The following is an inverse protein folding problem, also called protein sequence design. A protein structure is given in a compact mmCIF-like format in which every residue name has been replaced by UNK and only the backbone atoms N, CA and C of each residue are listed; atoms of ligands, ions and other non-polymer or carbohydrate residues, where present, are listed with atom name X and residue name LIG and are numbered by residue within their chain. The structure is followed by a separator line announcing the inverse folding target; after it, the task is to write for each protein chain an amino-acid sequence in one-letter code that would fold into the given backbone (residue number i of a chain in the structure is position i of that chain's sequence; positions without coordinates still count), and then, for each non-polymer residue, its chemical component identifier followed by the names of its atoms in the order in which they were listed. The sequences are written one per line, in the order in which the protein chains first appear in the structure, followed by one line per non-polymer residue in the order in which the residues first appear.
data_IF_546392274658
#
_entry.id   IF_546392274658
#
_cell.length_a   1.000
_cell.length_b   1.000
_cell.length_c   1.000
_cell.angle_alpha   90.00
_cell.angle_beta   90.00
_cell.angle_gamma   90.00
#
_symmetry.space_group_name_H-M   'P 1'
#
loop_
_entity.id
_entity.type
_entity.pdbx_description
1 polymer ?
#
# COMPACT_ATOMS: atom_id res chain seq x y z
N UNK A 1 14.58 -3.74 19.44
CA UNK A 1 14.06 -4.51 17.86
C UNK A 1 12.56 -4.93 17.68
N UNK A 2 11.72 -5.79 18.48
CA UNK A 2 10.93 -6.74 18.70
C UNK A 2 9.72 -5.27 18.53
N UNK A 3 9.48 -4.62 19.49
CA UNK A 3 8.48 -3.77 19.78
C UNK A 3 8.15 -2.89 17.78
N UNK A 4 9.71 -2.30 17.06
CA UNK A 4 9.65 -2.25 16.21
C UNK A 4 8.96 -2.96 15.31
N UNK A 5 9.78 -3.87 14.60
CA UNK A 5 9.06 -5.06 14.07
C UNK A 5 7.46 -5.43 14.01
N UNK A 6 6.88 -5.67 15.65
CA UNK A 6 5.63 -5.70 15.88
C UNK A 6 4.72 -4.55 14.90
N UNK A 7 5.33 -3.36 15.37
CA UNK A 7 4.86 -2.24 14.57
C UNK A 7 4.84 -2.40 13.34
N UNK A 8 6.04 -2.66 12.70
CA UNK A 8 5.44 -2.83 11.21
C UNK A 8 4.99 -3.41 10.80
N UNK A 9 5.13 -4.71 11.06
CA UNK A 9 3.61 -5.83 10.92
C UNK A 9 2.42 -5.29 10.69
N UNK A 10 2.03 -4.57 12.06
CA UNK A 10 0.65 -4.40 13.01
C UNK A 10 0.16 -2.89 11.54
N UNK A 11 1.05 -2.43 10.85
CA UNK A 11 0.37 -1.46 10.46
C UNK A 11 0.11 -1.89 8.90
N UNK A 12 0.20 -2.90 8.44
CA UNK A 12 -0.22 -3.60 7.32
C UNK A 12 -1.19 -5.06 7.71
N UNK A 13 -1.34 -4.72 9.03
CA UNK A 13 -2.43 -5.83 8.91
C UNK A 13 -3.49 -5.17 8.64
N UNK A 14 -5.01 -6.23 8.17
CA UNK A 14 -6.32 -5.81 7.53
C UNK A 14 -7.20 -5.72 8.81
N UNK A 15 -6.78 -4.34 9.89
CA UNK A 15 -7.64 -4.28 11.46
C UNK A 15 -8.06 -2.91 10.65
N UNK A 16 -9.36 -2.74 11.25
CA UNK A 16 -10.00 -1.07 11.56
C UNK A 16 -9.89 -0.76 13.38
N UNK A 17 -8.94 -1.26 13.61
CA UNK A 17 -8.57 -0.56 14.92
C UNK A 17 -8.69 0.95 14.68
N UNK A 18 -9.34 1.61 15.80
CA UNK A 18 -9.43 3.44 15.67
C UNK A 18 -8.64 3.82 16.48
N UNK A 19 -7.47 4.79 16.03
CA UNK A 19 -6.98 5.17 17.35
C UNK A 19 -7.16 6.04 18.32
N UNK A 20 -7.89 6.87 17.43
CA UNK A 20 -8.87 8.15 18.30
C UNK A 20 -8.07 9.40 18.20
N UNK A 21 -7.65 10.12 19.58
CA UNK A 21 -6.45 11.28 19.11
C UNK A 21 -5.16 10.15 19.12
N UNK A 22 -4.85 8.98 19.41
CA UNK A 22 -3.52 8.77 19.21
C UNK A 22 -3.46 8.47 17.51
N UNK A 23 -4.22 8.55 17.12
CA UNK A 23 -3.59 8.88 15.39
C UNK A 23 -2.76 9.74 15.08
N UNK A 24 -2.24 10.76 15.45
CA UNK A 24 -1.69 11.74 15.13
C UNK A 24 -0.35 11.53 15.55
N UNK A 25 0.12 10.81 16.46
CA UNK A 25 1.26 10.14 17.09
C UNK A 25 1.84 8.68 17.03
N UNK A 26 0.63 7.57 17.03
CA UNK A 26 1.23 6.81 16.19
C UNK A 26 0.89 5.77 15.04
N UNK A 27 1.44 5.80 14.29
CA UNK A 27 1.04 5.21 12.89
C UNK A 27 0.03 3.97 12.87
N UNK A 28 -1.10 4.11 12.45
CA UNK A 28 -2.51 3.24 12.62
C UNK A 28 -2.28 2.38 11.03
N UNK A 29 -3.14 1.48 11.37
CA UNK A 29 -3.11 0.28 10.14
C UNK A 29 -4.20 1.36 8.52
N UNK A 30 -4.56 2.21 9.39
CA UNK A 30 -5.35 3.46 8.46
C UNK A 30 -4.24 4.20 7.46
N UNK A 31 -3.54 4.70 8.57
CA UNK A 31 -2.54 5.89 8.30
C UNK A 31 -1.60 4.81 7.02
N UNK A 32 -0.96 3.70 7.55
CA UNK A 32 -0.45 2.66 5.97
C UNK A 32 -0.75 2.44 4.69
N UNK A 33 -2.14 2.51 5.14
CA UNK A 33 -2.95 1.39 3.97
C UNK A 33 -3.03 2.40 3.05
N UNK A 34 -3.47 3.99 3.82
CA UNK A 34 -3.47 5.30 3.24
C UNK A 34 -1.99 5.74 2.27
N UNK A 35 -0.80 5.24 2.40
CA UNK A 35 0.40 5.44 2.45
C UNK A 35 0.70 4.01 0.90
N UNK A 36 -0.26 2.90 0.88
CA UNK A 36 0.12 2.02 0.32
C UNK A 36 -1.17 2.27 -1.35
N UNK A 37 -1.99 3.72 -0.83
CA UNK A 37 -3.57 3.74 -1.72
C UNK A 37 -2.45 3.96 -2.88
N UNK A 38 -3.45 2.56 -3.99
CA UNK A 38 -3.55 3.66 -5.19
C UNK A 38 -4.79 3.84 -5.79
N UNK A 39 -4.82 5.64 -5.51
CA UNK A 39 -5.70 6.59 -5.31
C UNK A 39 -4.65 8.18 -5.64
N UNK A 40 -5.24 8.73 -6.66
CA UNK A 40 -4.77 10.05 -6.95
C UNK A 40 -4.99 10.70 -5.78
N UNK A 41 -5.82 11.16 -4.25
CA UNK A 41 -5.62 11.89 -3.93
C UNK A 41 -4.95 11.03 -2.73
N UNK A 42 -4.00 10.26 -2.56
CA UNK A 42 -3.09 9.47 -1.79
C UNK A 42 -2.14 9.39 -2.14
N UNK A 43 -1.79 9.82 -3.78
CA UNK A 43 -0.86 10.23 -3.67
C UNK A 43 0.81 11.24 -3.26
N UNK A 44 1.60 10.50 -2.83
CA UNK A 44 2.68 11.89 -2.00
C UNK A 44 1.91 12.43 -0.60
N UNK A 45 1.36 11.32 0.10
CA UNK A 45 1.18 11.52 1.92
C UNK A 45 1.69 10.44 2.20
N UNK A 46 1.33 10.27 3.75
CA UNK A 46 2.27 10.07 4.87
C UNK A 46 3.05 9.08 4.57
N UNK A 47 3.81 10.21 4.31
CA UNK A 47 5.62 9.20 4.70
C UNK A 47 6.24 8.57 5.73
N UNK A 48 5.49 9.25 6.90
CA UNK A 48 6.23 9.42 7.83
C UNK A 48 6.38 7.19 8.86
N UNK A 49 7.15 6.30 9.13
CA UNK A 49 6.69 4.96 9.31
C UNK A 49 5.90 4.90 10.05
N UNK A 50 6.53 5.69 11.09
CA UNK A 50 5.71 5.66 12.68
C UNK A 50 5.38 6.69 13.10
N UNK A 51 5.15 8.14 12.78
CA UNK A 51 5.10 9.43 13.36
C UNK A 51 4.36 10.15 12.64
N UNK A 52 3.10 9.91 12.73
CA UNK A 52 2.26 10.73 11.64
C UNK A 52 2.38 11.93 11.52
N UNK A 53 2.48 12.94 13.03
CA UNK A 53 3.14 14.00 13.38
C UNK A 53 3.90 14.83 12.37
N UNK A 54 4.66 14.45 11.69
CA UNK A 54 5.82 14.31 10.88
C UNK A 54 5.11 15.15 9.44
N UNK A 55 3.91 14.11 9.11
CA UNK A 55 3.14 14.39 7.92
C UNK A 55 2.14 15.40 8.28
N UNK A 56 2.21 15.79 9.40
CA UNK A 56 0.78 16.57 9.54
C UNK A 56 1.65 17.98 9.71
N UNK A 57 2.85 17.91 9.76
CA UNK A 57 3.51 19.17 10.32
C UNK A 57 4.23 19.12 8.64
N UNK A 58 4.26 18.69 7.64
CA UNK A 58 5.01 18.47 6.14
C UNK A 58 3.98 18.81 5.75
N UNK A 59 2.42 18.85 5.71
CA UNK A 59 1.18 19.19 5.29
C UNK A 59 0.74 17.90 4.14
N UNK A 60 1.52 16.65 4.78
CA UNK A 60 1.60 15.33 3.50
C UNK A 60 0.53 14.62 4.59
N UNK A 61 0.01 15.03 5.85
CA UNK A 61 -1.18 13.54 6.15
C UNK A 61 -2.47 13.47 5.73
N UNK A 62 -2.83 12.28 5.09
CA UNK A 62 -4.06 11.93 4.44
C UNK A 62 -4.77 10.74 5.21
N UNK A 63 -5.88 10.72 5.83
CA UNK A 63 -6.25 9.83 6.80
C UNK A 63 -7.99 9.89 6.32
N UNK A 64 -8.76 9.92 5.35
CA UNK A 64 -10.29 10.07 5.55
C UNK A 64 -11.04 8.65 5.99
N UNK A 65 -11.94 8.57 6.60
CA UNK A 65 -12.59 7.73 7.53
C UNK A 65 -12.80 6.66 7.23
N UNK A 66 -12.65 6.00 5.67
CA UNK A 66 -12.79 4.59 5.52
C UNK A 66 -11.33 4.27 4.87
N UNK A 67 -10.92 3.19 4.47
CA UNK A 67 -10.09 2.65 3.99
C UNK A 67 -10.19 3.00 2.45
N UNK A 68 -8.97 2.04 1.85
CA UNK A 68 -8.52 2.54 0.52
C UNK A 68 -9.37 1.56 -0.24
N UNK A 69 -9.55 1.46 -1.65
CA UNK A 69 -10.36 0.09 -2.76
C UNK A 69 -9.25 -0.29 -2.85
N UNK A 70 -8.33 0.76 -3.86
CA UNK A 70 -6.84 0.24 -4.33
C UNK A 70 -5.70 0.09 -3.75
N UNK A 71 -4.60 -0.43 -4.04
CA UNK A 71 -3.01 -0.88 -3.62
C UNK A 71 -2.42 -1.05 -4.56
N UNK A 72 -1.08 -0.60 -4.40
CA UNK A 72 -0.23 -0.65 -5.26
C UNK A 72 0.17 0.42 -6.64
N UNK A 73 0.40 0.40 -7.65
CA UNK A 73 0.99 0.93 -8.66
C UNK A 73 0.07 0.57 -10.07
N UNK A 74 0.28 1.74 -10.82
CA UNK A 74 -0.06 1.62 -12.24
C UNK A 74 0.28 0.88 -13.25
N UNK A 75 1.73 0.62 -12.75
CA UNK A 75 3.00 -0.14 -13.70
C UNK A 75 2.96 -1.50 -13.70
N UNK A 76 2.43 -2.55 -14.67
CA UNK A 76 2.68 -3.92 -14.94
C UNK A 76 3.53 -4.47 -14.31
N UNK A 77 3.50 -4.45 -12.87
CA UNK A 77 4.53 -5.36 -11.90
C UNK A 77 4.32 -6.79 -12.67
N UNK A 78 5.18 -7.46 -12.99
CA UNK A 78 5.06 -8.73 -13.12
C UNK A 78 4.67 -10.13 -12.10
N UNK A 79 3.46 -10.71 -12.67
CA UNK A 79 3.39 -11.24 -11.05
C UNK A 79 4.48 -12.97 -10.84
N UNK A 80 5.17 -13.12 -11.11
CA UNK A 80 6.02 -14.24 -11.04
C UNK A 80 7.38 -13.44 -10.09
N UNK A 81 7.14 -13.96 -8.71
CA UNK A 81 8.71 -13.33 -7.95
C UNK A 81 9.97 -13.49 -7.99
N UNK A 82 10.28 -14.58 -9.46
CA UNK A 82 11.27 -14.54 -9.67
C UNK A 82 11.68 -13.26 -11.08
N UNK A 83 10.59 -12.72 -11.98
CA UNK A 83 10.72 -11.65 -12.65
C UNK A 83 10.99 -10.67 -11.32
N UNK A 84 9.57 -10.22 -10.77
CA UNK A 84 9.97 -9.34 -9.79
C UNK A 84 11.22 -8.54 -9.44
N UNK A 85 12.10 -9.74 -8.70
CA UNK A 85 13.40 -9.08 -8.23
C UNK A 85 14.31 -8.61 -9.41
N UNK A 86 14.68 -9.11 -10.78
CA UNK A 86 14.61 -8.89 -11.51
C UNK A 86 14.44 -7.67 -12.54
N UNK A 87 13.13 -7.17 -11.93
CA UNK A 87 12.29 -6.04 -12.64
C UNK A 87 12.74 -4.72 -12.64
N UNK A 88 13.46 -4.36 -11.73
CA UNK A 88 14.06 -3.01 -11.33
C UNK A 88 15.52 -2.88 -12.35
N UNK A 89 16.04 -3.64 -13.08
CA UNK A 89 17.38 -3.89 -14.09
C UNK A 89 17.04 -3.97 -15.31
N UNK A 90 15.65 -4.95 -15.71
CA UNK A 90 15.15 -4.76 -17.14
C UNK A 90 14.96 -3.58 -17.68
N UNK A 91 14.68 -3.41 -18.86
CA UNK A 91 14.26 -1.84 -19.25
C UNK A 91 12.37 -1.83 -19.38
N UNK A 92 12.01 -1.00 -19.32
CA UNK A 92 10.74 -1.05 -19.05
C UNK A 92 9.88 -1.22 -20.73
N UNK A 93 10.84 -1.13 -21.53
CA UNK A 93 10.41 -1.54 -22.70
C UNK A 93 10.36 -2.96 -23.28
N UNK A 94 11.12 -3.48 -22.15
CA UNK A 94 10.91 -5.12 -22.45
C UNK A 94 10.55 -6.13 -21.42
N UNK A 95 9.47 -5.32 -20.75
CA UNK A 95 8.58 -5.85 -19.44
C UNK A 95 6.98 -5.99 -20.23
N UNK A 96 6.92 -5.49 -21.06
CA UNK A 96 5.50 -5.10 -21.60
C UNK A 96 5.23 -6.26 -22.79
N UNK A 97 6.09 -7.08 -22.82
CA UNK A 97 5.38 -8.20 -23.64
C UNK A 97 4.35 -9.35 -22.98
N UNK A 98 3.25 -8.92 -23.55
CA UNK A 98 1.57 -9.52 -23.46
C UNK A 98 1.97 -10.79 -23.21
N UNK A 99 1.49 -11.40 -21.41
CA UNK A 99 1.17 -12.64 -20.95
C UNK A 99 -0.26 -12.83 -21.62
N UNK A 100 0.31 -14.04 -22.53
CA UNK A 100 -1.37 -14.39 -23.60
C UNK A 100 -2.18 -14.55 -22.25
N UNK A 101 -3.78 -14.35 -22.85
CA UNK A 101 -5.31 -14.44 -22.17
C UNK A 101 -5.10 -16.06 -21.25
N UNK A 102 -5.55 -15.34 -19.80
CA UNK A 102 -6.11 -16.71 -19.36
C UNK A 102 -7.52 -16.08 -19.67
N UNK A 103 -7.96 -16.62 -20.15
CA UNK A 103 -9.76 -16.96 -20.81
C UNK A 103 -10.46 -17.44 -19.04
N UNK A 104 -11.94 -16.63 -19.03
CA UNK A 104 -12.51 -16.61 -17.61
C UNK A 104 -13.01 -18.37 -17.67
N UNK A 105 -12.71 -18.68 -16.03
CA UNK A 105 -13.44 -19.97 -15.16
C UNK A 105 -14.88 -19.52 -14.82
N UNK A 106 -15.49 -19.56 -15.08
CA UNK A 106 -16.64 -20.07 -14.73
C UNK A 106 -17.10 -19.63 -13.24
N UNK A 107 -18.59 -19.27 -13.28
CA UNK A 107 -19.64 -19.81 -12.15
C UNK A 107 -19.89 -19.63 -11.13
N UNK A 108 -19.77 -18.70 -9.99
CA UNK A 108 -20.60 -18.85 -8.78
C UNK A 108 -21.18 -19.89 -8.88
N UNK A 109 -22.07 -20.76 -7.69
CA UNK A 109 -22.93 -20.89 -7.48
C UNK A 109 -23.49 -20.24 -5.95
N UNK A 110 -24.10 -19.68 -5.86
CA UNK A 110 -25.07 -19.06 -4.63
C UNK A 110 -24.35 -19.88 -3.12
#
# INVERSE_FOLDING_TARGET
MLIYHWQSVFIHSNTRIKFGPLRWLIASPQFHHWHHANDRQAYDKNFAAQLPVLDLIGGTLFMPPHMPEKYGVDEPVPQLYHRQLVYPFVNAAESAAPTAEASPAASKPR
#
